data_IF_021042019918
#
_entry.id   IF_021042019918
#
_cell.length_a   1.000
_cell.length_b   1.000
_cell.length_c   1.000
_cell.angle_alpha   90.00
_cell.angle_beta   90.00
_cell.angle_gamma   90.00
#
_symmetry.space_group_name_H-M   'P 1'
#
loop_
_entity.id
_entity.type
_entity.pdbx_description
1 polymer ?
#
# COMPACT_ATOMS: atom_id res chain seq x y z
N UNK A 1 -10.72 -0.55 -23.51
CA UNK A 1 -11.58 0.11 -22.54
C UNK A 1 -9.92 0.57 -21.19
N UNK A 2 -10.82 2.23 -21.16
CA UNK A 2 -9.86 2.48 -20.02
C UNK A 2 -9.61 2.24 -18.68
N UNK A 3 -8.90 1.74 -17.76
CA UNK A 3 -8.34 1.18 -16.78
C UNK A 3 -9.64 2.14 -15.59
N UNK A 4 -10.28 1.90 -15.30
CA UNK A 4 -11.12 2.24 -13.86
C UNK A 4 -9.99 3.11 -13.13
N UNK A 5 -9.00 3.57 -13.52
CA UNK A 5 -8.18 4.01 -12.24
C UNK A 5 -7.41 5.16 -11.53
N UNK A 6 -8.89 6.07 -12.16
CA UNK A 6 -8.77 7.39 -11.85
C UNK A 6 -10.28 7.14 -10.54
N UNK A 7 -11.37 6.01 -10.63
CA UNK A 7 -11.75 6.03 -9.85
C UNK A 7 -11.45 6.34 -8.22
N UNK A 8 -11.25 7.01 -7.17
CA UNK A 8 -11.45 7.17 -5.99
C UNK A 8 -11.96 6.16 -5.34
N UNK A 9 -13.26 6.36 -5.76
CA UNK A 9 -14.24 5.15 -5.00
C UNK A 9 -13.90 3.92 -5.35
N UNK A 10 -13.35 3.29 -6.60
CA UNK A 10 -13.02 1.59 -6.31
C UNK A 10 -11.66 1.67 -5.16
N UNK A 11 -10.91 2.63 -4.94
CA UNK A 11 -9.94 2.13 -3.80
C UNK A 11 -10.16 2.18 -2.33
N UNK A 12 -10.42 0.96 -1.73
CA UNK A 12 -10.33 0.99 -0.63
C UNK A 12 -9.92 2.04 0.37
N UNK A 13 -10.47 2.49 1.71
CA UNK A 13 -9.83 3.50 2.55
C UNK A 13 -10.01 2.65 3.73
N UNK A 14 -9.35 1.79 4.11
CA UNK A 14 -9.70 1.11 5.50
C UNK A 14 -8.96 2.09 6.84
N UNK A 15 -8.34 3.19 6.77
CA UNK A 15 -8.18 4.08 7.97
C UNK A 15 -7.81 5.13 7.29
N UNK A 16 -8.29 6.40 8.20
CA UNK A 16 -7.68 7.66 7.82
C UNK A 16 -6.08 7.65 7.66
N UNK A 17 -5.38 7.63 7.13
CA UNK A 17 -3.69 7.83 6.80
C UNK A 17 -3.90 9.00 7.27
N UNK A 18 -4.07 10.10 7.26
CA UNK A 18 -3.70 11.21 7.70
C UNK A 18 -3.94 11.65 9.20
N UNK A 19 -4.41 10.72 9.88
CA UNK A 19 -5.12 10.68 10.90
C UNK A 19 -4.10 9.83 11.71
N UNK A 20 -2.60 10.45 12.43
CA UNK A 20 -1.52 9.50 13.31
C UNK A 20 -1.90 8.43 14.22
N UNK A 21 -3.23 9.31 14.90
CA UNK A 21 -3.52 8.75 16.16
C UNK A 21 -4.72 7.29 15.67
N UNK A 22 -5.52 8.09 15.11
CA UNK A 22 -6.30 7.30 14.37
C UNK A 22 -5.18 5.65 13.75
N UNK A 23 -4.33 6.20 13.05
CA UNK A 23 -3.58 5.15 12.78
C UNK A 23 -3.12 4.03 13.11
N UNK A 24 -2.45 4.61 14.73
CA UNK A 24 -1.77 4.00 15.39
C UNK A 24 -2.83 3.20 16.65
N UNK A 25 -4.34 3.58 16.86
CA UNK A 25 -4.75 2.86 17.19
C UNK A 25 -5.56 1.71 15.90
N UNK A 26 -5.59 1.91 15.37
CA UNK A 26 -6.06 0.61 14.69
C UNK A 26 -5.20 -0.21 14.82
N UNK A 27 -3.77 0.31 14.34
CA UNK A 27 -2.50 -0.78 13.77
C UNK A 27 -2.35 -1.42 15.81
N UNK A 28 -2.66 -0.68 17.16
CA UNK A 28 -2.43 -1.03 18.10
C UNK A 28 -3.43 -2.24 18.34
N UNK A 29 -4.83 -2.19 17.80
CA UNK A 29 -5.61 -2.65 18.08
C UNK A 29 -5.72 -3.93 16.88
N UNK A 30 -4.67 -4.78 16.04
CA UNK A 30 -4.78 -5.62 15.41
C UNK A 30 -3.18 -5.89 15.92
N UNK A 31 -2.74 -5.29 16.82
CA UNK A 31 -1.38 -5.54 17.58
C UNK A 31 -0.43 -6.26 16.38
N UNK A 32 -0.22 -4.89 15.58
CA UNK A 32 0.38 -4.21 14.48
C UNK A 32 1.34 -2.85 14.44
N UNK A 33 1.32 -2.52 16.55
CA UNK A 33 2.45 -1.23 16.38
C UNK A 33 3.76 -1.33 15.43
N UNK A 34 4.07 -0.15 15.29
CA UNK A 34 5.07 0.29 14.64
C UNK A 34 6.59 -0.63 15.20
N UNK A 35 6.89 -1.16 14.51
CA UNK A 35 8.18 -2.66 14.16
C UNK A 35 9.20 -1.89 13.71
N UNK A 36 10.06 -1.27 14.53
CA UNK A 36 11.67 -0.23 13.53
C UNK A 36 12.42 -1.61 13.18
N UNK A 37 12.63 -3.06 14.32
CA UNK A 37 13.48 -3.74 13.24
C UNK A 37 13.23 -4.18 11.82
N UNK A 38 12.00 -3.44 11.02
CA UNK A 38 11.84 -3.87 9.25
C UNK A 38 11.49 -2.63 8.82
N UNK A 39 12.58 -1.61 9.75
CA UNK A 39 12.34 0.18 8.96
C UNK A 39 11.22 0.02 8.58
N UNK A 40 10.03 0.00 9.25
CA UNK A 40 8.68 0.72 9.32
C UNK A 40 8.30 2.21 9.56
N UNK A 41 8.22 3.06 8.67
CA UNK A 41 8.15 3.73 8.79
C UNK A 41 6.55 4.57 8.11
N UNK A 42 5.76 5.19 8.82
CA UNK A 42 4.29 5.72 8.54
C UNK A 42 4.67 7.04 7.78
N UNK A 43 4.39 6.87 6.73
CA UNK A 43 4.25 8.49 6.16
C UNK A 43 2.98 8.78 6.14
N UNK A 44 2.43 9.73 6.97
CA UNK A 44 1.02 9.93 7.53
C UNK A 44 0.39 11.07 6.57
N UNK A 45 1.49 11.81 6.19
CA UNK A 45 1.19 13.35 5.32
C UNK A 45 0.54 13.16 4.12
N UNK A 46 -0.59 13.33 3.66
CA UNK A 46 -1.55 12.94 2.09
C UNK A 46 -0.74 14.19 1.35
N UNK A 47 -0.55 14.84 2.04
CA UNK A 47 0.39 15.72 0.94
C UNK A 47 1.66 15.60 0.11
N UNK A 48 2.33 14.65 1.66
CA UNK A 48 3.69 14.05 1.05
C UNK A 48 3.73 13.26 0.34
N UNK A 49 2.63 12.08 0.54
CA UNK A 49 2.22 10.95 -0.35
C UNK A 49 1.67 11.32 -1.24
N UNK A 50 1.06 12.24 -1.85
CA UNK A 50 0.83 12.73 -3.23
C UNK A 50 1.75 13.60 -4.02
N UNK A 51 2.74 13.70 -3.57
CA UNK A 51 4.19 14.38 -4.12
C UNK A 51 5.21 13.63 -4.27
N UNK A 52 5.15 12.36 -3.28
CA UNK A 52 5.95 11.17 -3.86
C UNK A 52 5.18 10.48 -4.98
N UNK A 53 4.00 10.40 -5.22
CA UNK A 53 3.18 9.30 -6.04
C UNK A 53 3.59 10.46 -7.38
N UNK A 54 3.57 11.73 -7.04
CA UNK A 54 3.48 12.64 -8.66
C UNK A 54 4.84 12.56 -9.18
N UNK A 55 6.06 12.19 -8.66
CA UNK A 55 7.26 11.74 -8.92
C UNK A 55 7.30 10.68 -9.46
N UNK A 56 6.60 9.37 -9.47
CA UNK A 56 7.00 8.01 -10.31
C UNK A 56 6.95 8.65 -11.93
N UNK A 57 5.55 9.72 -12.30
CA UNK A 57 6.29 10.35 -13.96
C UNK A 57 5.80 9.01 -14.61
N UNK A 58 4.35 8.30 -14.16
CA UNK A 58 4.44 7.07 -15.05
C UNK A 58 2.56 6.95 -14.90
N UNK A 59 2.20 6.29 -16.17
CA UNK A 59 1.01 6.44 -17.15
C UNK A 59 -0.08 5.50 -15.97
N UNK A 60 -1.40 5.54 -16.10
CA UNK A 60 -2.31 4.86 -15.64
C UNK A 60 -1.76 3.16 -16.47
N UNK A 61 -2.02 2.54 -15.43
CA UNK A 61 -2.01 1.12 -16.09
C UNK A 61 -0.26 0.13 -16.29
N UNK A 62 0.57 1.40 -15.70
CA UNK A 62 2.04 0.95 -15.89
C UNK A 62 2.22 0.05 -14.65
N UNK A 63 3.30 -0.84 -14.53
CA UNK A 63 3.63 -2.02 -13.63
C UNK A 63 4.08 -0.95 -12.66
N UNK A 64 3.98 -1.59 -11.39
CA UNK A 64 4.99 -0.58 -10.29
C UNK A 64 5.09 -2.10 -9.17
N UNK A 65 5.96 -1.75 -8.03
CA UNK A 65 6.71 -2.58 -6.95
C UNK A 65 6.51 -1.79 -6.30
N UNK A 66 6.17 -2.39 -4.83
CA UNK A 66 6.10 -1.51 -3.75
C UNK A 66 6.71 -2.51 -2.59
N UNK A 67 7.73 -2.14 -2.43
CA UNK A 67 8.51 -3.46 -1.34
C UNK A 67 8.13 -2.58 0.29
N UNK A 68 7.45 -3.40 0.97
CA UNK A 68 7.14 -3.12 2.27
C UNK A 68 5.71 -2.18 2.56
N UNK A 69 5.01 -1.99 1.98
CA UNK A 69 3.89 -1.95 1.92
C UNK A 69 3.49 -0.97 3.33
N UNK A 70 3.62 -2.07 4.51
CA UNK A 70 3.40 -1.87 6.06
C UNK A 70 1.50 -1.70 5.76
N UNK A 71 1.33 -0.67 6.67
CA UNK A 71 -0.26 0.02 6.63
C UNK A 71 -1.09 0.28 5.66
N UNK A 72 -0.36 0.28 4.12
CA UNK A 72 -0.41 0.80 2.87
C UNK A 72 -0.69 2.14 2.66
N UNK A 73 -0.19 3.02 3.21
CA UNK A 73 -0.82 4.72 2.67
C UNK A 73 -0.37 4.88 1.45
N UNK A 74 1.16 4.43 0.66
CA UNK A 74 1.57 4.27 -0.77
C UNK A 74 0.95 3.57 -1.50
N UNK A 75 0.34 2.54 -1.05
CA UNK A 75 -0.33 1.61 -1.78
C UNK A 75 -1.50 1.93 -2.26
N UNK A 76 -2.00 2.62 -1.43
CA UNK A 76 -3.64 3.30 -1.74
C UNK A 76 -2.83 4.60 -3.03
N UNK A 77 -2.35 5.32 -2.49
CA UNK A 77 -1.98 6.45 -3.54
C UNK A 77 -1.44 5.61 -4.97
N UNK A 78 -0.99 5.01 -4.93
CA UNK A 78 -0.26 4.15 -6.38
C UNK A 78 -1.55 3.53 -7.28
N UNK A 79 -2.50 3.11 -5.95
CA UNK A 79 -3.79 2.14 -6.69
C UNK A 79 -4.81 3.62 -7.63
N UNK A 80 -4.80 4.52 -6.69
CA UNK A 80 -5.29 5.99 -7.02
C UNK A 80 -4.70 6.28 -8.55
N UNK A 81 -3.34 6.28 -8.99
CA UNK A 81 -2.85 6.76 -10.06
C UNK A 81 -2.86 5.56 -10.91
N UNK A 82 -4.08 4.24 -10.50
CA UNK A 82 -4.43 3.30 -11.24
C UNK A 82 -3.02 2.69 -12.19
N UNK A 83 -2.01 2.43 -11.48
CA UNK A 83 -0.77 1.15 -11.29
C UNK A 83 -1.35 0.07 -10.91
N UNK A 84 -0.47 -0.75 -11.66
CA UNK A 84 -0.76 -2.29 -12.06
C UNK A 84 0.33 -2.66 -10.11
N UNK A 85 -0.31 -2.81 -9.49
CA UNK A 85 1.19 -2.85 -8.52
C UNK A 85 0.89 -4.25 -7.86
N UNK A 86 2.21 -4.92 -7.76
CA UNK A 86 2.68 -5.25 -6.78
C UNK A 86 3.48 -5.27 -5.76
N UNK A 87 2.65 -5.73 -4.92
CA UNK A 87 3.35 -5.32 -3.32
C UNK A 87 4.11 -6.31 -3.17
N UNK A 88 5.58 -6.59 -2.11
CA UNK A 88 6.01 -7.21 -1.19
C UNK A 88 6.15 -7.18 0.48
N UNK A 89 5.26 -8.20 0.93
CA UNK A 89 5.50 -7.88 2.67
C UNK A 89 5.84 -8.57 3.34
N UNK A 90 6.61 -8.39 4.07
CA UNK A 90 7.87 -9.60 4.67
C UNK A 90 7.16 -10.28 6.10
N UNK A 91 6.51 -9.00 6.93
CA UNK A 91 5.28 -9.12 8.28
C UNK A 91 4.42 -9.50 7.93
N UNK A 92 4.04 -10.61 8.17
CA UNK A 92 2.62 -11.73 7.98
C UNK A 92 1.92 -10.71 8.69
N UNK A 93 1.85 -9.92 9.35
CA UNK A 93 0.67 -9.25 9.92
C UNK A 93 -0.15 -8.08 9.77
N UNK A 94 1.40 -7.44 8.53
CA UNK A 94 1.04 -6.23 7.84
C UNK A 94 0.46 -7.23 6.13
N UNK A 95 1.12 -8.24 6.42
CA UNK A 95 0.16 -8.53 4.80
C UNK A 95 -0.79 -9.37 4.88
N UNK A 96 -1.66 -9.77 5.98
CA UNK A 96 -2.79 -10.16 6.02
C UNK A 96 -3.54 -8.96 6.29
N UNK A 97 -3.31 -7.59 7.24
CA UNK A 97 -3.58 -6.36 6.87
C UNK A 97 -4.13 -5.76 5.64
N UNK A 98 -2.91 -5.76 4.90
CA UNK A 98 -2.94 -5.38 3.17
C UNK A 98 -3.92 -6.28 2.28
N UNK A 99 -3.79 -7.68 2.55
CA UNK A 99 -4.80 -8.33 1.92
C UNK A 99 -6.09 -8.36 2.43
N UNK A 100 -6.54 -8.32 3.49
CA UNK A 100 -7.72 -7.68 3.86
C UNK A 100 -8.37 -6.54 3.14
N UNK A 101 -7.21 -5.56 2.84
CA UNK A 101 -7.68 -4.06 2.53
C UNK A 101 -7.89 -3.97 0.88
N UNK A 102 -7.11 -4.50 0.84
CA UNK A 102 -6.49 -4.10 -0.94
C UNK A 102 -6.88 -4.92 -2.38
N UNK A 103 -6.56 -6.43 -1.33
CA UNK A 103 -6.43 -7.73 -1.60
C UNK A 103 -7.59 -8.06 -3.20
N UNK A 104 -8.91 -7.42 -2.67
CA UNK A 104 -10.21 -7.67 -4.21
C UNK A 104 -9.69 -6.35 -4.95
N UNK A 105 -9.11 -5.21 -4.92
CA UNK A 105 -8.66 -4.41 -5.33
C UNK A 105 -8.18 -4.44 -6.79
N UNK A 106 -8.55 -4.36 -8.10
CA UNK A 106 -8.35 -4.68 -9.46
C UNK A 106 -7.03 -3.84 -9.59
N UNK A 107 -5.92 -4.59 -10.20
CA UNK A 107 -4.93 -4.12 -10.38
C UNK A 107 -4.28 -4.49 -9.25
N UNK A 108 -4.20 -4.92 -8.09
CA UNK A 108 -3.52 -4.76 -6.77
C UNK A 108 -2.75 -6.92 -6.53
N UNK A 109 -1.72 -7.02 -6.52
CA UNK A 109 -1.44 -8.17 -6.50
C UNK A 109 -0.38 -7.89 -5.18
N UNK A 110 -0.48 -9.10 -4.01
CA UNK A 110 0.28 -9.04 -2.54
C UNK A 110 1.04 -10.44 -2.88
N UNK A 111 2.35 -10.20 -2.70
CA UNK A 111 2.99 -11.66 -2.69
C UNK A 111 3.76 -11.47 -1.25
N UNK A 112 3.55 -12.39 -0.06
CA UNK A 112 3.88 -12.50 1.31
C UNK A 112 5.59 -13.17 1.44
N UNK A 113 6.42 -12.19 1.90
CA UNK A 113 7.37 -12.69 2.02
C UNK A 113 8.90 -11.64 1.85
N UNK A 114 9.82 -11.87 1.91
CA UNK A 114 10.90 -11.13 1.42
C UNK A 114 11.22 -11.12 0.02
N UNK A 115 11.26 -9.86 -0.29
CA UNK A 115 11.33 -9.42 -1.51
C UNK A 115 12.37 -10.43 -2.35
N UNK A 116 13.06 -10.16 -1.46
CA UNK A 116 14.56 -10.97 -2.63
C UNK A 116 14.09 -12.51 -2.78
N UNK A 117 13.12 -12.87 -2.17
CA UNK A 117 12.69 -14.33 -2.29
C UNK A 117 11.97 -14.88 -3.54
N UNK A 118 10.73 -13.40 -3.37
CA UNK A 118 9.72 -13.84 -3.47
C UNK A 118 9.47 -12.71 -5.19
N UNK A 119 9.84 -11.97 -5.31
CA UNK A 119 9.69 -11.10 -6.38
C UNK A 119 9.73 -11.81 -8.06
N UNK A 120 10.26 -13.38 -8.11
CA UNK A 120 10.37 -13.98 -9.97
C UNK A 120 8.68 -14.23 -9.87
N UNK A 121 8.13 -14.20 -8.43
CA UNK A 121 6.84 -14.99 -8.63
C UNK A 121 5.84 -13.57 -9.53
N UNK A 122 6.63 -12.46 -9.09
CA UNK A 122 5.47 -11.03 -9.32
C UNK A 122 5.47 -10.92 -11.28
#
# INVERSE_FOLDING_TARGET
>A
MSPTASNPDAVPLPVNYDAPSELSAMLDGLGLGMRKKYGQNFLVSGRARSRIAALFGVEPGARAWEIGPGAGAMTREALLLGLNLSAFEIDKGFAEFIRGAYGSTPGFRLYEGDFVKTWRAA
#
